data_IF_424319745106
#
_entry.id   IF_424319745106
#
_cell.length_a   1.000
_cell.length_b   1.000
_cell.length_c   1.000
_cell.angle_alpha   90.00
_cell.angle_beta   90.00
_cell.angle_gamma   90.00
#
_symmetry.space_group_name_H-M   'P 1'
#
loop_
_entity.id
_entity.type
_entity.pdbx_description
1 polymer ?
#
# COMPACT_ATOMS: atom_id res chain seq x y z
N UNK A 1 -6.91 -5.57 -26.64
CA UNK A 1 -6.64 -4.02 -26.03
C UNK A 1 -8.28 -4.01 -24.65
N UNK A 2 -7.33 -3.71 -23.93
CA UNK A 2 -8.10 -2.80 -22.55
C UNK A 2 -9.06 -1.81 -23.01
N UNK A 3 -9.78 -1.52 -21.99
CA UNK A 3 -10.64 -0.74 -22.40
C UNK A 3 -11.04 0.11 -21.07
N UNK A 4 -11.14 1.21 -21.13
CA UNK A 4 -11.52 1.97 -20.08
C UNK A 4 -12.64 1.81 -19.66
N UNK A 5 -12.94 1.75 -17.76
CA UNK A 5 -14.13 1.31 -17.76
C UNK A 5 -14.88 2.89 -17.78
N UNK A 6 -14.69 3.82 -17.78
CA UNK A 6 -15.35 5.12 -17.86
C UNK A 6 -15.77 5.65 -18.66
N UNK A 7 -15.22 5.64 -19.78
CA UNK A 7 -15.64 6.25 -20.70
C UNK A 7 -14.78 5.28 -22.36
N UNK A 8 -14.76 4.31 -22.24
CA UNK A 8 -14.53 3.14 -22.95
C UNK A 8 -12.88 3.52 -24.16
N UNK A 9 -12.27 4.04 -23.91
CA UNK A 9 -10.77 4.37 -24.35
C UNK A 9 -10.10 3.23 -24.62
N UNK A 10 -9.27 3.19 -25.42
CA UNK A 10 -7.84 2.04 -25.11
C UNK A 10 -7.24 2.64 -24.29
N UNK A 11 -6.74 1.80 -22.76
CA UNK A 11 -5.72 1.73 -22.58
C UNK A 11 -4.87 1.89 -23.33
N UNK A 12 -3.70 2.70 -22.56
CA UNK A 12 -2.74 3.03 -23.38
C UNK A 12 -1.17 2.44 -22.30
N UNK A 13 -0.18 1.59 -22.50
CA UNK A 13 0.84 1.29 -21.26
C UNK A 13 1.50 2.53 -20.94
N UNK A 14 1.74 2.86 -19.56
CA UNK A 14 2.12 4.01 -18.97
C UNK A 14 3.46 3.00 -18.01
N UNK A 15 3.88 4.25 -17.71
CA UNK A 15 4.93 3.74 -16.24
C UNK A 15 4.70 4.44 -15.36
N UNK A 16 4.76 4.08 -13.76
CA UNK A 16 4.25 5.12 -12.94
C UNK A 16 5.26 4.03 -11.95
N UNK A 17 6.65 5.00 -11.23
CA UNK A 17 7.55 4.63 -10.16
C UNK A 17 7.86 3.19 -11.05
N UNK A 18 8.37 3.41 -11.99
CA UNK A 18 8.96 1.78 -12.16
C UNK A 18 7.80 0.85 -12.85
N UNK A 19 7.04 0.80 -12.47
CA UNK A 19 6.09 -0.24 -12.92
C UNK A 19 4.92 -0.03 -13.90
N UNK A 20 5.05 -0.94 -14.89
CA UNK A 20 4.32 -0.85 -16.39
C UNK A 20 2.82 -1.25 -15.59
N UNK A 21 2.06 -0.30 -16.21
CA UNK A 21 0.60 -0.08 -16.14
C UNK A 21 -0.43 0.52 -16.96
N UNK A 22 -1.08 0.45 -16.82
CA UNK A 22 -2.42 1.05 -18.18
C UNK A 22 -3.09 2.40 -17.97
N UNK A 23 -2.66 3.11 -18.75
CA UNK A 23 -3.55 4.43 -18.69
C UNK A 23 -4.82 4.37 -19.48
N UNK A 24 -5.33 5.37 -18.85
CA UNK A 24 -6.45 6.12 -20.00
C UNK A 24 -5.93 7.72 -20.37
N UNK A 25 -5.84 8.18 -21.79
CA UNK A 25 -5.14 8.72 -22.82
C UNK A 25 -6.24 10.08 -22.59
N UNK A 26 -7.56 9.80 -22.36
CA UNK A 26 -8.70 10.51 -22.28
C UNK A 26 -9.05 11.17 -21.04
N UNK A 27 -9.07 10.25 -19.66
CA UNK A 27 -9.68 10.57 -18.91
C UNK A 27 -8.48 10.38 -17.29
N UNK A 28 -7.46 9.81 -17.82
CA UNK A 28 -6.26 9.93 -16.77
C UNK A 28 -6.42 8.57 -15.83
N UNK A 29 -7.36 8.02 -15.71
CA UNK A 29 -7.52 6.80 -14.93
C UNK A 29 -6.90 5.44 -15.59
N UNK A 30 -6.27 5.22 -14.17
CA UNK A 30 -5.09 4.00 -14.29
C UNK A 30 -5.46 2.43 -13.89
N UNK A 31 -5.56 1.34 -14.55
CA UNK A 31 -5.70 -0.39 -14.32
C UNK A 31 -3.86 -0.50 -14.34
N UNK A 32 -4.00 -1.45 -12.66
CA UNK A 32 -3.27 -2.13 -11.95
C UNK A 32 -3.41 -3.50 -12.40
N UNK A 33 -2.62 -4.50 -12.83
CA UNK A 33 -2.90 -5.71 -12.51
C UNK A 33 -2.72 -6.50 -11.15
N UNK A 34 -2.95 -7.33 -11.16
CA UNK A 34 -2.51 -7.81 -9.82
C UNK A 34 -0.84 -8.01 -9.32
N UNK A 35 -1.08 -7.29 -7.87
CA UNK A 35 0.16 -6.81 -7.30
C UNK A 35 0.93 -5.58 -8.06
N UNK A 36 0.70 -4.79 -9.20
CA UNK A 36 1.46 -3.52 -9.82
C UNK A 36 0.73 -2.63 -8.88
N UNK A 37 -0.59 -2.21 -8.55
CA UNK A 37 -0.75 -1.44 -7.12
C UNK A 37 0.52 -0.98 -6.11
N UNK A 38 0.61 -2.20 -5.40
CA UNK A 38 1.32 -2.83 -4.47
C UNK A 38 2.96 -1.85 -4.66
N UNK A 39 3.35 -2.91 -5.75
CA UNK A 39 4.75 -2.45 -6.42
C UNK A 39 5.09 -1.13 -6.60
N UNK A 40 4.30 -0.55 -7.10
CA UNK A 40 4.17 0.92 -7.54
C UNK A 40 4.14 2.39 -5.92
N UNK A 41 3.14 1.33 -5.11
CA UNK A 41 3.37 2.11 -3.95
C UNK A 41 5.15 1.76 -3.02
N UNK A 42 5.12 0.70 -3.33
CA UNK A 42 6.87 0.18 -2.35
C UNK A 42 7.99 1.25 -3.23
N UNK A 43 7.49 1.64 -4.15
CA UNK A 43 8.81 2.09 -5.21
C UNK A 43 8.73 3.51 -5.03
N UNK A 44 7.94 4.00 -4.13
CA UNK A 44 7.39 5.15 -4.00
C UNK A 44 8.05 6.06 -2.59
N UNK A 45 8.10 5.28 -1.63
CA UNK A 45 9.12 5.43 -0.10
C UNK A 45 9.10 4.51 0.59
N UNK A 46 10.52 4.11 0.53
CA UNK A 46 11.00 2.92 1.75
C UNK A 46 10.09 2.77 2.66
N UNK A 47 10.25 4.32 3.71
CA UNK A 47 8.96 4.61 5.11
C UNK A 47 7.55 4.21 4.49
N UNK A 48 6.97 4.01 3.92
CA UNK A 48 5.59 3.63 3.57
C UNK A 48 5.24 2.33 3.15
N UNK A 49 6.25 1.29 2.59
CA UNK A 49 6.39 -0.44 2.29
C UNK A 49 5.64 -1.04 3.32
N UNK A 50 5.78 -0.87 4.90
CA UNK A 50 5.30 -1.43 5.95
C UNK A 50 3.79 -1.49 5.75
N UNK A 51 2.81 -0.54 4.98
CA UNK A 51 1.31 -0.24 5.14
C UNK A 51 1.17 -1.01 3.86
N UNK A 52 0.12 -2.04 3.75
CA UNK A 52 0.02 -3.30 3.11
C UNK A 52 -1.50 -2.57 2.47
N UNK A 53 -1.80 -3.17 1.02
CA UNK A 53 -3.05 -3.13 0.22
C UNK A 53 -3.85 -4.48 0.39
N UNK A 54 -4.91 -4.16 1.82
CA UNK A 54 -5.47 -5.44 1.84
C UNK A 54 -6.69 -5.48 1.47
N UNK A 55 -6.74 -5.13 0.05
CA UNK A 55 -8.15 -4.66 -0.51
C UNK A 55 -8.76 -6.16 -1.22
N UNK A 56 -8.19 -7.40 -0.57
CA UNK A 56 -8.88 -9.04 -0.93
C UNK A 56 -8.97 -9.62 0.09
N UNK A 57 -8.63 -9.07 1.15
CA UNK A 57 -8.77 -9.56 2.40
C UNK A 57 -10.60 -9.61 2.49
N UNK A 58 -11.35 -10.51 2.95
CA UNK A 58 -13.00 -10.84 2.72
C UNK A 58 -12.86 -10.51 4.09
N UNK A 59 -12.26 -10.13 5.01
CA UNK A 59 -12.64 -10.45 6.45
C UNK A 59 -12.54 -9.42 6.99
N UNK A 60 -11.47 -8.38 6.36
CA UNK A 60 -11.34 -6.60 6.35
C UNK A 60 -12.52 -5.76 5.62
N UNK A 61 -12.93 -6.27 4.28
CA UNK A 61 -13.56 -5.72 3.44
C UNK A 61 -15.04 -5.67 3.83
N UNK A 62 -15.53 -6.80 4.27
CA UNK A 62 -16.97 -7.20 4.32
C UNK A 62 -17.72 -6.07 4.76
N UNK A 63 -17.42 -5.37 5.38
CA UNK A 63 -18.35 -3.79 5.50
C UNK A 63 -17.94 -2.72 5.08
N UNK A 64 -17.47 -2.35 4.26
CA UNK A 64 -16.87 -1.32 3.26
C UNK A 64 -16.90 -1.46 1.82
N UNK A 65 -17.61 -2.43 1.16
CA UNK A 65 -17.55 -3.05 0.16
C UNK A 65 -18.48 -2.87 -0.52
N UNK A 66 -18.83 -2.48 -1.71
CA UNK A 66 -19.79 -1.99 -2.75
C UNK A 66 -19.79 -2.21 -4.34
N UNK A 67 -20.96 -2.94 -4.74
CA UNK A 67 -21.11 -3.14 -6.29
C UNK A 67 -20.81 -1.42 -7.10
N UNK A 68 -19.99 -1.82 -7.86
CA UNK A 68 -19.17 -1.01 -8.77
C UNK A 68 -20.11 -0.88 -10.02
N UNK A 69 -20.66 0.22 -10.72
CA UNK A 69 -21.28 0.12 -12.04
C UNK A 69 -20.30 0.23 -13.09
N UNK A 70 -18.90 -0.02 -12.55
CA UNK A 70 -17.35 -0.38 -13.83
C UNK A 70 -17.08 -2.10 -13.88
N UNK A 71 -17.01 -2.49 -15.14
CA UNK A 71 -16.55 -3.70 -15.48
C UNK A 71 -15.29 -4.02 -15.58
N UNK A 72 -14.07 -4.62 -15.11
CA UNK A 72 -12.74 -5.11 -15.37
C UNK A 72 -12.54 -4.87 -16.75
N UNK A 73 -11.48 -4.00 -17.05
CA UNK A 73 -10.99 -4.13 -18.23
C UNK A 73 -10.33 -5.14 -18.55
N UNK A 74 -10.08 -6.22 -17.93
CA UNK A 74 -9.37 -7.20 -18.29
C UNK A 74 -10.33 -8.59 -18.63
N UNK A 75 -10.96 -8.73 -17.48
CA UNK A 75 -12.05 -9.93 -17.94
C UNK A 75 -13.72 -9.66 -17.61
N UNK A 76 -13.37 -8.03 -17.90
CA UNK A 76 -15.03 -7.75 -17.67
C UNK A 76 -16.26 -8.06 -17.10
N UNK A 77 -15.52 -8.69 -15.72
CA UNK A 77 -16.40 -8.90 -14.51
C UNK A 77 -16.77 -7.57 -13.68
N UNK A 78 -17.53 -7.73 -13.06
CA UNK A 78 -18.67 -6.60 -12.07
C UNK A 78 -17.14 -5.80 -11.58
N UNK A 79 -16.92 -5.03 -11.28
CA UNK A 79 -15.79 -4.82 -10.00
C UNK A 79 -16.15 -4.54 -8.52
N UNK A 80 -15.81 -4.56 -7.44
CA UNK A 80 -16.37 -3.85 -6.21
C UNK A 80 -15.55 -2.26 -6.04
N UNK A 81 -16.22 -1.69 -5.54
CA UNK A 81 -15.49 -0.37 -5.15
C UNK A 81 -15.51 -0.43 -3.30
N UNK A 82 -14.63 0.13 -2.83
CA UNK A 82 -14.08 0.09 -1.41
C UNK A 82 -13.56 1.54 -1.15
N UNK A 83 -13.44 1.90 -0.12
CA UNK A 83 -13.08 3.29 0.32
C UNK A 83 -11.30 2.65 0.71
N UNK A 84 -10.26 2.99 0.51
CA UNK A 84 -9.02 2.63 1.03
C UNK A 84 -8.96 3.15 2.10
N UNK A 85 -8.52 2.35 3.52
CA UNK A 85 -9.01 2.80 4.84
C UNK A 85 -9.89 3.67 5.37
N UNK A 86 -9.40 4.90 5.13
CA UNK A 86 -10.18 6.64 6.19
C UNK A 86 -9.45 7.20 5.24
N UNK A 87 -9.35 7.24 3.99
CA UNK A 87 -8.09 8.11 2.84
C UNK A 87 -9.65 8.99 2.07
N UNK A 88 -10.71 8.67 2.46
CA UNK A 88 -11.82 8.84 1.30
C UNK A 88 -11.65 8.50 -0.21
N UNK A 89 -10.48 7.92 -0.73
CA UNK A 89 -10.48 7.38 -2.22
C UNK A 89 -10.90 5.96 -2.20
N UNK A 90 -11.67 6.09 -3.04
CA UNK A 90 -12.45 4.83 -3.75
C UNK A 90 -12.29 4.38 -4.68
N UNK A 91 -11.53 3.37 -4.61
CA UNK A 91 -10.49 2.35 -5.33
C UNK A 91 -11.88 1.23 -6.04
N UNK A 92 -11.80 0.75 -7.23
CA UNK A 92 -12.30 -0.29 -7.57
C UNK A 92 -11.31 -1.70 -7.87
N UNK A 93 -11.89 -2.79 -7.10
CA UNK A 93 -11.26 -3.84 -7.30
C UNK A 93 -11.86 -5.15 -8.05
N UNK A 94 -11.36 -6.01 -8.84
CA UNK A 94 -12.12 -7.24 -9.44
C UNK A 94 -11.63 -8.34 -8.86
N UNK A 95 -12.77 -8.93 -8.16
CA UNK A 95 -12.34 -10.28 -7.46
C UNK A 95 -11.85 -11.11 -8.00
N UNK A 96 -11.99 -11.25 -9.57
CA UNK A 96 -11.69 -12.41 -10.26
C UNK A 96 -10.31 -12.46 -10.67
N UNK A 97 -9.52 -11.42 -11.17
CA UNK A 97 -8.30 -11.12 -11.61
C UNK A 97 -7.22 -10.17 -10.93
N UNK A 98 -7.93 -9.86 -9.72
CA UNK A 98 -7.23 -9.25 -8.21
C UNK A 98 -6.62 -7.99 -9.10
N UNK A 99 -7.13 -7.42 -10.13
CA UNK A 99 -6.40 -6.01 -10.50
C UNK A 99 -7.14 -4.85 -9.52
N UNK A 100 -6.63 -3.86 -9.91
CA UNK A 100 -7.84 -2.61 -9.44
C UNK A 100 -7.33 -1.45 -10.37
N UNK A 101 -8.38 -0.44 -10.22
CA UNK A 101 -8.45 0.69 -11.17
C UNK A 101 -8.90 2.17 -10.34
N UNK A 102 -8.28 2.64 -10.83
CA UNK A 102 -7.86 3.88 -9.83
C UNK A 102 -7.86 5.02 -10.77
N UNK A 103 -9.18 5.98 -10.30
CA UNK A 103 -9.01 7.24 -11.31
C UNK A 103 -8.00 8.52 -11.16
N UNK A 104 -8.08 9.20 -12.20
CA UNK A 104 -7.04 10.39 -12.20
C UNK A 104 -6.73 10.78 -11.03
N UNK A 105 -5.29 10.77 -10.17
CA UNK A 105 -4.92 11.44 -8.69
C UNK A 105 -5.07 10.53 -7.62
N UNK A 106 -5.82 9.73 -8.21
CA UNK A 106 -6.60 9.11 -6.81
C UNK A 106 -5.21 7.84 -6.15
N UNK A 107 -4.00 7.48 -6.97
CA UNK A 107 -2.70 7.07 -6.51
C UNK A 107 -2.05 8.03 -5.08
N UNK A 108 -1.89 9.50 -6.00
CA UNK A 108 -1.11 10.17 -5.05
C UNK A 108 -1.90 10.66 -3.80
N UNK A 109 -3.05 10.98 -3.87
CA UNK A 109 -4.32 10.94 -2.59
C UNK A 109 -3.57 9.38 -1.71
N UNK A 110 -3.88 8.78 -1.83
CA UNK A 110 -3.75 7.31 -1.54
C UNK A 110 -1.87 7.24 -0.77
N UNK A 111 -1.04 8.02 -1.50
CA UNK A 111 0.55 7.96 -1.09
C UNK A 111 0.09 9.11 0.21
N UNK A 112 -0.49 10.21 -0.23
CA UNK A 112 -0.31 11.55 0.67
C UNK A 112 -1.17 10.87 2.14
N UNK A 113 -2.08 9.90 2.07
CA UNK A 113 -2.84 9.75 3.13
C UNK A 113 -1.99 8.61 4.04
N UNK A 114 -1.13 7.93 3.51
CA UNK A 114 -0.08 7.02 4.11
C UNK A 114 1.05 8.15 4.71
N UNK A 115 1.76 8.84 4.06
CA UNK A 115 2.44 9.45 4.30
C UNK A 115 2.02 10.47 5.51
N UNK A 116 0.58 10.85 5.64
CA UNK A 116 0.53 11.60 7.01
C UNK A 116 -0.11 10.47 7.91
N UNK A 117 -0.27 9.67 7.49
CA UNK A 117 -0.17 7.67 8.96
C UNK A 117 0.64 7.98 9.60
N UNK A 118 1.99 7.76 8.73
CA UNK A 118 2.75 7.69 9.28
C UNK A 118 3.72 9.01 9.85
N UNK A 119 3.54 9.86 9.41
CA UNK A 119 4.42 11.39 10.19
C UNK A 119 3.21 11.66 11.90
N UNK A 120 1.93 10.62 11.96
CA UNK A 120 1.21 11.45 13.22
C UNK A 120 1.38 10.13 13.96
N UNK A 121 1.74 8.64 13.76
CA UNK A 121 1.19 8.04 15.09
C UNK A 121 2.19 8.22 15.91
N UNK A 122 2.07 7.73 17.08
CA UNK A 122 2.41 7.51 18.48
C UNK A 122 3.56 6.45 18.31
N UNK A 123 4.37 6.40 19.21
CA UNK A 123 5.20 5.14 19.51
C UNK A 123 4.65 3.56 19.63
N UNK A 124 3.87 3.68 20.42
CA UNK A 124 2.35 2.77 21.05
C UNK A 124 1.65 2.29 19.92
N UNK A 125 1.42 2.88 18.62
CA UNK A 125 0.87 2.43 17.10
C UNK A 125 1.98 1.65 16.78
N UNK A 126 2.81 2.25 15.91
CA UNK A 126 4.76 1.00 15.98
C UNK A 126 4.69 0.05 16.28
N UNK A 127 4.91 0.16 17.75
CA UNK A 127 5.12 -1.26 18.47
C UNK A 127 4.60 -2.18 18.00
N UNK A 128 2.68 -1.99 18.23
CA UNK A 128 1.86 -2.95 17.51
C UNK A 128 2.10 -3.31 15.94
N UNK A 129 2.46 -2.97 15.12
CA UNK A 129 2.76 -2.78 14.16
C UNK A 129 3.92 -3.43 13.90
N UNK A 130 5.19 -2.94 14.85
CA UNK A 130 6.41 -3.78 14.85
C UNK A 130 6.58 -5.71 15.17
N UNK A 131 5.59 -5.80 16.21
CA UNK A 131 4.79 -6.78 16.15
C UNK A 131 4.24 -7.44 15.07
N UNK A 132 2.72 -7.18 14.49
CA UNK A 132 2.43 -7.70 13.19
C UNK A 132 3.43 -8.28 12.39
N UNK A 133 4.32 -7.30 11.90
CA UNK A 133 5.41 -7.12 10.86
C UNK A 133 6.32 -8.46 11.18
N UNK A 134 6.61 -8.69 12.16
CA UNK A 134 7.39 -9.39 13.09
C UNK A 134 6.69 -11.23 12.57
N UNK A 135 4.92 -11.58 12.50
CA UNK A 135 4.50 -11.85 12.58
C UNK A 135 4.52 -12.54 10.96
N UNK A 136 4.27 -11.46 10.05
CA UNK A 136 4.45 -11.48 8.82
C UNK A 136 5.52 -12.33 7.91
N UNK A 137 6.65 -12.13 8.36
CA UNK A 137 7.62 -12.81 8.33
C UNK A 137 8.06 -14.33 7.91
N UNK A 138 6.92 -14.85 8.87
CA UNK A 138 6.28 -16.25 9.08
C UNK A 138 5.58 -16.69 8.38
N UNK A 139 4.51 -15.73 8.29
CA UNK A 139 2.96 -16.47 7.84
C UNK A 139 2.45 -15.13 6.73
N UNK A 140 3.53 -14.37 6.16
CA UNK A 140 2.86 -13.33 5.10
C UNK A 140 2.74 -14.07 3.68
N UNK A 141 2.14 -13.23 3.06
CA UNK A 141 1.27 -13.89 1.69
C UNK A 141 2.67 -13.20 0.72
N UNK A 142 3.51 -12.76 0.81
CA UNK A 142 4.89 -11.69 -0.08
C UNK A 142 6.26 -13.02 0.32
N UNK A 143 7.04 -12.19 -0.54
CA UNK A 143 8.15 -13.44 -0.41
C UNK A 143 8.64 -13.03 0.55
N UNK A 144 9.63 -13.67 1.34
CA UNK A 144 10.30 -13.25 3.10
C UNK A 144 11.31 -12.20 2.62
N UNK A 145 11.95 -11.89 1.83
CA UNK A 145 12.86 -10.42 1.93
C UNK A 145 11.66 -9.15 1.73
N UNK A 146 10.74 -9.18 1.17
CA UNK A 146 9.41 -8.51 1.24
C UNK A 146 9.23 -7.82 2.53
N UNK A 147 8.64 -9.05 3.01
CA UNK A 147 8.06 -9.22 4.86
C UNK A 147 9.34 -8.42 5.84
N UNK A 148 11.21 -9.03 5.72
CA UNK A 148 11.90 -8.67 6.02
C UNK A 148 12.30 -7.08 6.47
N UNK A 149 11.83 -6.47 4.66
CA UNK A 149 11.78 -5.33 4.64
C UNK A 149 11.01 -4.35 5.23
N UNK A 150 9.40 -4.69 5.30
CA UNK A 150 8.81 -4.15 5.77
C UNK A 150 8.44 -4.01 7.25
N UNK A 151 9.20 -4.97 8.20
CA UNK A 151 9.44 -5.35 9.52
C UNK A 151 10.39 -4.70 10.09
N UNK A 152 11.70 -4.08 9.02
CA UNK A 152 13.02 -3.18 9.18
C UNK A 152 12.25 -1.94 8.95
N UNK A 153 11.28 -1.31 8.06
CA UNK A 153 10.88 -0.15 7.88
C UNK A 153 10.07 0.30 9.11
N UNK A 154 9.25 -0.50 9.33
CA UNK A 154 8.04 0.15 10.96
C UNK A 154 9.10 0.02 11.81
N UNK A 155 9.96 -1.01 11.91
CA UNK A 155 11.20 -0.75 13.13
C UNK A 155 12.10 0.46 13.06
N UNK A 156 12.34 0.88 11.97
CA UNK A 156 12.98 2.01 12.18
C UNK A 156 11.90 3.46 12.41
N UNK A 157 11.03 3.22 12.29
CA UNK A 157 10.08 4.27 12.18
C UNK A 157 9.60 4.29 13.94
N UNK A 158 9.90 3.04 14.77
CA UNK A 158 9.54 3.28 15.75
C UNK A 158 10.74 3.80 16.51
N UNK A 159 11.63 3.18 16.28
CA UNK A 159 12.51 3.55 17.13
C UNK A 159 12.96 5.34 16.80
N UNK A 160 12.58 5.75 15.62
CA UNK A 160 12.98 7.18 15.49
C UNK A 160 11.50 8.13 16.53
N UNK A 161 10.40 7.45 16.58
CA UNK A 161 9.60 8.60 17.33
C UNK A 161 9.71 7.86 18.95
N UNK A 162 10.06 6.77 19.02
CA UNK A 162 10.64 6.19 20.25
C UNK A 162 11.63 7.02 21.56
N UNK A 163 12.77 7.93 20.46
CA UNK A 163 13.25 9.05 20.90
C UNK A 163 13.06 9.97 21.28
N UNK A 164 11.70 10.39 19.84
CA UNK A 164 11.09 11.56 19.87
C UNK A 164 10.25 12.12 20.99
N UNK A 165 9.71 10.82 21.11
CA UNK A 165 8.60 11.11 22.44
C UNK A 165 9.19 10.44 23.80
N UNK A 166 10.58 9.86 23.83
CA UNK A 166 10.89 9.86 25.24
C UNK A 166 12.35 10.10 24.83
N UNK A 167 13.23 11.40 25.29
CA UNK A 167 14.63 11.58 24.89
C UNK A 167 15.38 10.71 25.62
N UNK A 168 14.88 10.30 27.03
CA UNK A 168 16.33 9.92 27.86
C UNK A 168 16.60 8.24 27.06
N UNK A 169 15.49 7.82 26.52
CA UNK A 169 16.17 6.00 25.76
C UNK A 169 16.99 6.28 24.57
N UNK A 170 17.71 7.88 24.03
CA UNK A 170 18.65 7.86 22.83
C UNK A 170 19.38 7.35 23.38
N UNK A 171 19.85 7.65 24.77
CA UNK A 171 21.68 6.77 25.33
C UNK A 171 21.65 5.21 25.21
N UNK A 172 20.42 4.44 25.34
CA UNK A 172 20.17 3.15 25.03
C UNK A 172 20.46 2.84 23.57
N UNK A 173 19.61 3.61 22.90
CA UNK A 173 19.59 3.63 21.32
C UNK A 173 21.31 3.45 20.60
N UNK A 174 22.25 4.67 21.01
CA UNK A 174 23.03 4.41 20.74
C UNK A 174 24.30 3.32 21.42
N UNK A 175 23.59 3.16 22.42
CA UNK A 175 24.72 1.64 23.10
C UNK A 175 24.20 0.80 22.55
N UNK A 176 23.02 0.05 22.08
CA UNK A 176 22.43 -1.20 21.33
C UNK A 176 23.16 -0.98 19.95
N UNK A 177 22.98 0.31 19.24
CA UNK A 177 23.49 -0.23 17.61
C UNK A 177 25.12 0.31 17.73
N UNK A 178 26.06 0.67 18.84
CA UNK A 178 27.40 0.25 18.65
C UNK A 178 27.62 -1.06 19.07
N UNK A 179 26.98 -1.93 19.46
CA UNK A 179 27.54 -3.49 19.71
C UNK A 179 26.61 -4.24 19.05
N UNK A 180 25.95 -3.68 17.94
CA UNK A 180 25.01 -4.51 17.28
C UNK A 180 26.02 -4.97 16.09
N UNK A 181 25.84 -6.55 16.00
CA UNK A 181 27.06 -7.22 15.17
C UNK A 181 26.65 -7.57 13.67
N UNK A 182 26.26 -6.56 13.33
CA UNK A 182 26.35 -6.63 11.80
C UNK A 182 26.50 -4.89 11.15
N UNK A 183 27.75 -4.90 11.59
CA UNK A 183 27.93 -3.53 10.86
C UNK A 183 28.85 -4.22 9.64
#
# INVERSE_FOLDING_TARGET
>A
MLKCPKDQHNLKAASLKGVRIDECPKCGGKWFNRDELRIAKDSTDDDLRWLDFDLFDDNANKYKARPSPKKCPKDSAKMTSLEYMDSKVMIEKCDVCKGVWLDKGEFDKIIKYMENKVISEPASEYAKDVFKEFEEIFTGPESTISEIKDFFAVLRLFEIRLIVEHPWTADFYLKFYKYWPLK
#
